data_IF_424196235374
#
_entry.id   IF_424196235374
#
_cell.length_a   1.000
_cell.length_b   1.000
_cell.length_c   1.000
_cell.angle_alpha   90.00
_cell.angle_beta   90.00
_cell.angle_gamma   90.00
#
_symmetry.space_group_name_H-M   'P 1'
#
loop_
_entity.id
_entity.type
_entity.pdbx_description
1 polymer ?
#
# COMPACT_ATOMS: atom_id res chain seq x y z
N UNK A 1 -0.12 24.07 -0.29
CA UNK A 1 -0.57 22.71 0.25
C UNK A 1 0.02 21.75 -0.87
N UNK A 2 0.71 20.98 -1.27
CA UNK A 2 1.03 20.41 -2.46
C UNK A 2 -0.04 18.95 -2.38
N UNK A 3 0.10 18.85 -3.71
CA UNK A 3 -1.06 17.87 -3.66
C UNK A 3 -0.06 16.78 -4.39
N UNK A 4 0.06 15.08 -3.86
CA UNK A 4 0.98 13.61 -4.78
C UNK A 4 0.24 13.24 -5.39
N UNK A 5 0.38 12.03 -6.41
CA UNK A 5 -0.28 11.27 -6.68
C UNK A 5 0.44 9.88 -6.43
N UNK A 6 -0.26 9.22 -6.21
CA UNK A 6 0.62 7.40 -5.50
C UNK A 6 -0.26 6.51 -6.33
N UNK A 7 0.42 5.14 -6.00
CA UNK A 7 -0.13 4.10 -6.95
C UNK A 7 0.06 2.90 -5.51
N UNK A 8 -0.84 1.63 -5.34
CA UNK A 8 -0.30 1.09 -4.92
C UNK A 8 -1.30 -0.75 -4.66
N UNK A 9 -1.42 -1.15 -3.56
CA UNK A 9 -2.47 -2.21 -3.83
C UNK A 9 -2.76 -2.72 -2.81
N UNK A 10 -3.74 -3.43 -2.51
CA UNK A 10 -3.97 -5.37 -2.20
C UNK A 10 -3.98 -6.02 -2.71
N UNK A 11 -2.68 -6.81 -2.26
CA UNK A 11 -2.46 -7.90 -1.99
C UNK A 11 -2.70 -9.23 -1.83
N UNK A 12 -3.44 -10.19 -2.46
CA UNK A 12 -3.94 -11.07 -1.93
C UNK A 12 -3.35 -12.39 -2.19
N UNK A 13 -2.54 -13.19 -1.01
CA UNK A 13 -2.29 -14.52 -1.64
C UNK A 13 -2.90 -15.69 -1.63
N UNK A 14 -2.42 -16.95 -1.97
CA UNK A 14 -3.54 -18.30 -1.39
C UNK A 14 -4.36 -18.64 -0.61
N UNK A 15 -3.67 -17.81 1.07
CA UNK A 15 -4.29 -18.36 1.66
C UNK A 15 -5.68 -17.27 2.53
N UNK A 16 -5.71 -16.05 1.26
CA UNK A 16 -6.20 -14.90 1.35
C UNK A 16 -6.08 -13.61 2.24
N UNK A 17 -4.64 -14.05 2.47
CA UNK A 17 -4.05 -13.04 3.47
C UNK A 17 -3.60 -12.07 2.79
N UNK A 18 -3.29 -10.48 2.95
CA UNK A 18 -3.12 -9.50 2.55
C UNK A 18 -1.81 -8.98 3.33
N UNK A 19 -1.42 -8.39 1.98
CA UNK A 19 0.45 -7.87 2.17
C UNK A 19 0.27 -6.13 3.21
N UNK A 20 0.93 -6.30 4.08
CA UNK A 20 1.17 -4.94 4.75
C UNK A 20 2.72 -4.56 5.15
N UNK A 21 3.19 -3.68 4.96
CA UNK A 21 4.39 -3.22 5.03
C UNK A 21 4.52 -2.24 6.27
N UNK A 22 5.52 -2.07 6.46
CA UNK A 22 6.08 -0.91 7.43
C UNK A 22 6.60 0.15 6.91
N UNK A 23 6.19 1.36 7.22
CA UNK A 23 6.78 2.71 6.44
C UNK A 23 7.72 3.19 7.28
N UNK A 24 9.17 3.12 6.87
CA UNK A 24 10.22 3.55 7.35
C UNK A 24 10.08 2.91 8.86
N UNK A 25 9.45 1.76 9.62
CA UNK A 25 9.59 1.29 10.79
C UNK A 25 8.47 2.20 11.75
N UNK A 26 8.14 2.79 11.29
CA UNK A 26 6.78 3.93 12.58
C UNK A 26 5.60 3.85 11.99
N UNK A 27 4.84 3.22 10.85
CA UNK A 27 3.21 3.34 10.61
C UNK A 27 3.48 2.27 9.56
N UNK A 28 2.30 1.58 9.88
CA UNK A 28 2.01 0.25 8.81
C UNK A 28 0.82 1.05 7.83
N UNK A 29 1.23 -0.14 6.45
CA UNK A 29 0.13 0.76 5.59
C UNK A 29 0.11 -0.56 4.24
N UNK A 30 -0.66 0.03 3.00
CA UNK A 30 -0.83 -1.25 2.17
C UNK A 30 0.55 -0.31 1.69
N UNK A 31 0.86 -1.92 0.74
CA UNK A 31 2.05 -0.93 0.03
C UNK A 31 1.61 0.14 -1.21
N UNK A 32 2.37 1.00 -1.34
CA UNK A 32 2.14 2.20 -2.18
C UNK A 32 3.36 3.02 -2.08
N UNK A 33 3.32 4.20 -3.33
CA UNK A 33 4.21 4.87 -3.29
C UNK A 33 3.78 5.97 -4.49
N UNK A 34 4.66 7.23 -4.24
CA UNK A 34 4.80 8.04 -5.77
C UNK A 34 4.53 7.87 -7.14
N UNK A 35 3.97 8.13 -7.63
CA UNK A 35 4.12 7.51 -8.83
C UNK A 35 4.72 8.35 -10.14
N UNK A 36 6.02 8.02 -10.70
CA UNK A 36 7.13 8.62 -10.88
C UNK A 36 6.86 9.36 -12.44
N UNK A 37 7.15 10.30 -13.33
CA UNK A 37 7.22 10.75 -14.25
C UNK A 37 6.22 10.61 -15.27
N UNK A 38 7.19 9.29 -16.03
CA UNK A 38 6.61 8.61 -16.88
C UNK A 38 6.08 7.24 -16.66
N UNK A 39 5.60 6.68 -14.92
CA UNK A 39 4.67 5.65 -15.20
C UNK A 39 3.55 6.54 -15.14
N UNK A 40 2.39 5.21 -15.32
CA UNK A 40 0.80 5.13 -14.89
C UNK A 40 0.62 4.39 -13.48
N UNK A 41 -0.64 4.66 -13.46
CA UNK A 41 -0.42 4.27 -11.78
C UNK A 41 -0.34 3.00 -11.51
N UNK A 42 -0.76 1.79 -12.25
CA UNK A 42 -0.36 0.48 -12.46
C UNK A 42 0.48 0.40 -12.37
N UNK A 43 1.67 0.67 -13.40
CA UNK A 43 3.00 0.28 -13.31
C UNK A 43 3.94 0.86 -12.40
N UNK A 44 3.06 1.99 -11.49
CA UNK A 44 3.64 2.21 -9.93
C UNK A 44 3.42 1.48 -9.41
N UNK A 45 2.21 0.95 -8.78
CA UNK A 45 1.92 0.13 -8.09
C UNK A 45 2.45 -1.37 -8.14
N UNK A 46 2.61 -1.87 -9.17
CA UNK A 46 3.78 -2.74 -8.99
C UNK A 46 5.28 -2.62 -8.69
N UNK A 47 5.81 -1.68 -9.24
CA UNK A 47 6.98 -1.33 -8.71
C UNK A 47 7.56 -1.44 -7.27
N UNK A 48 6.26 -0.24 -7.00
CA UNK A 48 6.18 -0.31 -5.07
C UNK A 48 5.85 -1.04 -4.46
N UNK A 49 5.45 -2.15 -4.79
CA UNK A 49 4.62 -3.66 -4.06
C UNK A 49 6.13 -4.25 -4.63
N UNK A 50 6.85 -4.76 -5.55
CA UNK A 50 8.26 -4.79 -5.53
C UNK A 50 8.90 -4.15 -4.46
N UNK A 51 9.10 -2.98 -4.59
CA UNK A 51 10.16 -2.20 -3.84
C UNK A 51 10.24 -2.65 -2.22
N UNK A 52 8.58 -2.73 -1.79
CA UNK A 52 8.30 -2.64 -0.37
C UNK A 52 8.52 -4.35 0.16
N UNK A 53 8.16 -5.14 -0.77
CA UNK A 53 7.90 -6.36 -0.15
C UNK A 53 8.78 -7.54 -1.31
N UNK A 54 9.38 -7.43 -2.19
CA UNK A 54 10.13 -8.39 -2.91
C UNK A 54 9.14 -9.31 -3.84
N UNK A 55 7.52 -9.02 -4.20
CA UNK A 55 7.01 -9.70 -4.57
C UNK A 55 6.95 -9.04 -6.21
N UNK A 56 6.67 -10.28 -7.13
CA UNK A 56 6.72 -9.48 -8.28
C UNK A 56 5.24 -10.31 -9.24
N UNK A 57 5.39 -11.40 -8.98
CA UNK A 57 4.11 -12.32 -9.69
C UNK A 57 3.24 -11.30 -9.28
N UNK A 58 2.62 -10.69 -10.13
CA UNK A 58 1.12 -10.12 -9.75
C UNK A 58 0.32 -10.39 -10.55
N UNK A 59 -0.88 -10.75 -10.48
CA UNK A 59 -2.40 -10.61 -11.25
C UNK A 59 -2.96 -9.74 -11.00
N UNK A 60 -3.53 -8.72 -12.18
CA UNK A 60 -4.58 -7.84 -11.59
C UNK A 60 -5.38 -8.17 -11.23
N UNK A 61 -6.59 -8.37 -10.58
CA UNK A 61 -8.03 -8.54 -10.30
C UNK A 61 -8.61 -7.46 -10.92
N UNK A 62 -8.51 -6.16 -10.85
CA UNK A 62 -9.45 -4.93 -11.10
C UNK A 62 -8.55 -3.53 -9.87
N UNK A 63 -8.80 -2.66 -10.61
CA UNK A 63 -8.68 -1.17 -9.61
C UNK A 63 -9.90 -1.34 -8.50
N UNK A 64 -9.27 -0.56 -7.65
CA UNK A 64 -10.48 -0.32 -6.66
C UNK A 64 -11.00 0.80 -6.40
N UNK A 65 -10.06 2.09 -7.06
CA UNK A 65 -10.35 3.10 -7.15
C UNK A 65 -8.99 4.18 -6.21
N UNK A 66 -9.83 5.50 -6.34
CA UNK A 66 -8.87 6.28 -5.57
C UNK A 66 -9.00 6.91 -4.24
N UNK A 67 -8.13 7.02 -3.04
CA UNK A 67 -8.57 8.09 -2.21
C UNK A 67 -7.70 8.96 -1.74
N UNK A 68 -8.09 9.51 -0.82
CA UNK A 68 -7.42 10.70 -0.67
C UNK A 68 -6.80 11.11 1.00
N UNK A 69 -5.70 11.50 1.57
CA UNK A 69 -5.55 11.60 2.64
C UNK A 69 -4.17 12.53 2.82
N UNK A 70 -4.10 13.14 3.83
CA UNK A 70 -2.97 13.67 4.59
C UNK A 70 -1.67 12.71 4.47
N UNK A 71 0.00 13.43 4.21
CA UNK A 71 0.93 12.30 4.89
C UNK A 71 0.88 12.42 6.53
N UNK A 72 1.71 10.99 6.81
CA UNK A 72 1.76 10.49 7.91
C UNK A 72 2.78 11.75 8.74
N UNK A 73 2.80 12.30 9.80
CA UNK A 73 3.93 13.16 9.94
C UNK A 73 4.81 11.98 10.69
N UNK A 74 6.31 12.72 11.42
CA UNK A 74 6.70 12.09 12.32
C UNK A 74 6.30 11.57 13.39
N UNK A 75 5.78 11.92 14.08
CA UNK A 75 4.96 11.67 15.40
C UNK A 75 3.61 10.87 15.04
N UNK A 76 3.45 10.97 14.23
CA UNK A 76 2.44 10.02 13.92
C UNK A 76 0.48 10.34 13.34
N UNK A 77 0.61 11.79 13.37
CA UNK A 77 -0.39 12.76 13.00
C UNK A 77 -0.43 13.31 11.46
N UNK A 78 -1.41 13.79 11.17
CA UNK A 78 -1.56 14.23 10.06
C UNK A 78 -0.51 15.27 9.56
N UNK A 79 0.22 15.21 8.77
CA UNK A 79 1.08 16.30 7.79
C UNK A 79 0.47 17.31 6.87
N UNK A 80 -0.40 17.93 7.42
CA UNK A 80 -1.15 18.72 6.28
C UNK A 80 -0.50 19.55 5.16
N UNK A 81 0.94 19.66 5.02
CA UNK A 81 1.33 20.22 3.64
C UNK A 81 1.56 19.29 2.71
N UNK A 82 1.35 17.79 2.82
CA UNK A 82 1.19 17.43 1.59
C UNK A 82 -0.54 16.50 1.85
N UNK A 83 -0.96 16.63 0.79
CA UNK A 83 -2.26 15.42 0.47
C UNK A 83 -1.82 14.96 -0.58
N UNK A 84 -1.85 13.44 -0.28
CA UNK A 84 -2.19 12.64 -1.30
C UNK A 84 -3.42 11.78 -1.93
N UNK A 85 -3.18 11.69 -3.25
CA UNK A 85 -4.24 10.90 -4.02
C UNK A 85 -3.72 9.63 -4.31
N UNK A 86 -4.35 8.06 -3.94
CA UNK A 86 -3.57 7.00 -4.22
C UNK A 86 -4.71 6.22 -4.51
N UNK A 87 -4.44 5.76 -5.63
CA UNK A 87 -4.61 4.72 -6.46
C UNK A 87 -4.61 3.24 -6.00
N UNK A 88 -5.56 2.90 -5.63
CA UNK A 88 -5.06 1.13 -5.67
C UNK A 88 -6.03 0.43 -6.38
N UNK A 89 -5.55 -0.82 -6.87
CA UNK A 89 -5.35 -2.14 -7.61
C UNK A 89 -5.27 -3.49 -6.33
N UNK A 90 -6.12 -4.22 -6.99
CA UNK A 90 -6.49 -5.50 -6.55
C UNK A 90 -5.78 -6.30 -7.12
N UNK A 91 -4.66 -7.19 -6.62
CA UNK A 91 -3.70 -8.32 -7.07
C UNK A 91 -3.70 -9.69 -6.23
N UNK A 92 -3.46 -10.66 -6.98
CA UNK A 92 -3.40 -11.76 -6.71
C UNK A 92 -1.72 -12.24 -6.54
N UNK A 93 -1.15 -13.09 -5.75
CA UNK A 93 0.12 -13.20 -6.33
C UNK A 93 0.43 -14.98 -4.93
N UNK A 94 0.83 -15.57 -5.99
CA UNK A 94 1.26 -16.89 -5.62
C UNK A 94 2.49 -17.08 -4.90
N UNK A 95 2.88 -15.80 -4.86
CA UNK A 95 4.54 -15.87 -3.79
C UNK A 95 4.35 -15.83 -2.96
N UNK A 96 5.08 -16.30 -1.54
CA UNK A 96 4.56 -16.17 -0.32
C UNK A 96 5.85 -15.43 0.67
N UNK A 97 6.66 -15.16 -0.04
CA UNK A 97 8.44 -15.03 0.60
C UNK A 97 8.22 -13.21 0.57
N UNK A 98 8.75 -13.49 1.63
CA UNK A 98 8.55 -11.15 1.34
C UNK A 98 10.36 -10.58 2.10
N UNK A 99 10.59 -10.13 1.17
CA UNK A 99 12.05 -9.81 1.07
C UNK A 99 12.09 -7.83 0.43
N UNK A 100 11.80 -6.89 1.54
CA UNK A 100 12.05 -6.22 1.50
C UNK A 100 13.36 -5.90 0.47
N UNK A 101 13.17 -4.93 -0.32
CA UNK A 101 14.05 -3.94 -1.09
C UNK A 101 14.07 -3.08 -0.97
N UNK A 102 13.59 -1.77 -0.86
CA UNK A 102 13.61 -0.42 0.38
C UNK A 102 14.26 -0.65 1.46
N UNK A 103 15.32 -0.04 2.24
CA UNK A 103 15.43 0.39 3.29
C UNK A 103 14.80 0.78 4.23
N UNK A 104 14.04 1.66 3.48
CA UNK A 104 13.70 2.52 4.39
C UNK A 104 12.13 2.02 4.74
N UNK A 105 11.36 0.97 4.15
CA UNK A 105 10.37 0.17 4.53
C UNK A 105 10.79 -1.41 4.64
N UNK A 106 11.45 -1.46 6.19
CA UNK A 106 12.62 -2.59 6.06
C UNK A 106 11.40 -4.26 6.65
N UNK A 107 10.02 -4.10 6.70
CA UNK A 107 9.41 -4.89 7.06
C UNK A 107 8.04 -5.04 6.26
N UNK A 108 7.39 -6.37 5.69
CA UNK A 108 6.18 -6.51 5.41
C UNK A 108 6.00 -7.97 5.97
N UNK A 109 4.38 -8.00 6.12
CA UNK A 109 3.95 -9.15 6.43
C UNK A 109 2.73 -9.32 5.65
N UNK A 110 2.22 -10.67 6.05
CA UNK A 110 1.16 -11.32 5.58
C UNK A 110 -0.09 -11.60 6.63
N UNK A 111 -1.28 -10.57 6.56
CA UNK A 111 -1.89 -10.49 7.56
C UNK A 111 -3.21 -10.88 7.32
N UNK A 112 -4.05 -11.78 8.31
CA UNK A 112 -5.35 -12.31 7.83
C UNK A 112 -6.28 -10.65 7.78
N UNK A 113 -7.44 -10.93 6.84
CA UNK A 113 -7.75 -9.92 6.34
C UNK A 113 -8.52 -9.32 7.37
N UNK A 114 -9.47 -9.79 8.50
CA UNK A 114 -9.82 -9.60 9.49
C UNK A 114 -9.28 -8.49 10.68
N UNK A 115 -7.74 -8.78 10.10
CA UNK A 115 -6.71 -7.90 11.28
C UNK A 115 -6.41 -6.71 10.55
N UNK A 116 -6.17 -6.68 8.92
CA UNK A 116 -5.71 -5.78 8.56
C UNK A 116 -6.13 -4.16 9.30
N UNK A 117 -7.03 -3.74 8.96
CA UNK A 117 -7.56 -2.60 9.76
C UNK A 117 -6.99 -2.23 10.67
N UNK A 118 -6.82 -3.22 11.55
CA UNK A 118 -6.37 -2.75 13.30
C UNK A 118 -4.91 -2.65 13.24
N UNK A 119 -4.33 -3.51 12.17
CA UNK A 119 -2.78 -2.75 11.78
C UNK A 119 -2.26 -1.37 11.30
N UNK A 120 -3.09 -0.98 10.35
CA UNK A 120 -3.07 -0.16 9.87
C UNK A 120 -2.77 0.99 10.10
N UNK A 121 -1.87 2.20 10.08
CA UNK A 121 -1.91 3.12 11.09
C UNK A 121 -2.81 4.19 10.70
N UNK A 122 -2.89 5.27 9.63
CA UNK A 122 -3.89 6.01 9.31
C UNK A 122 -5.12 6.14 9.12
N UNK A 123 -6.04 6.50 9.47
CA UNK A 123 -7.78 6.37 9.44
C UNK A 123 -8.17 5.78 7.93
N UNK A 124 -7.65 6.68 7.16
CA UNK A 124 -8.16 6.87 6.05
C UNK A 124 -7.75 5.74 5.45
N UNK A 125 -6.65 5.03 5.36
CA UNK A 125 -6.24 4.01 5.35
C UNK A 125 -6.98 3.27 5.57
N UNK A 126 -7.48 2.75 6.63
CA UNK A 126 -8.02 1.63 7.60
C UNK A 126 -9.76 1.86 6.37
N UNK A 127 -9.97 3.34 6.25
CA UNK A 127 -11.59 3.56 6.07
C UNK A 127 -11.80 3.01 4.19
N UNK A 128 -10.62 3.02 3.60
CA UNK A 128 -10.61 2.49 2.45
C UNK A 128 -10.29 1.04 2.25
N UNK A 129 -9.36 0.43 3.16
CA UNK A 129 -9.79 -1.09 2.97
C UNK A 129 -11.34 -2.29 3.74
N UNK A 130 -11.76 -0.97 4.68
CA UNK A 130 -12.98 -1.63 5.07
C UNK A 130 -14.38 -1.46 4.11
N UNK A 131 -14.02 -0.29 3.04
CA UNK A 131 -15.07 -0.64 1.91
C UNK A 131 -14.73 -1.20 1.00
N UNK A 132 -13.14 -1.67 0.60
CA UNK A 132 -12.90 -2.23 -0.42
C UNK A 132 -13.91 -3.53 -0.58
N UNK A 133 -14.01 -3.90 -1.88
CA UNK A 133 -15.05 -5.42 -1.75
C UNK A 133 -13.92 -5.81 -2.80
N UNK A 134 -13.55 -7.08 -2.23
CA UNK A 134 -12.68 -8.11 -2.73
C UNK A 134 -12.90 -9.29 -2.38
#
# INVERSE_FOLDING_TARGET
>A
MNKTRSAGGVVLNDEGEVLVVSQRGRSWSLPKGHIDRQEDALAAARREIYEESGIRDLELIRELGTYERHKISLDGGDDRSERKAITMFLFRTREKALKPIDPDNPEARWVKRSKVALLLTHEKDKEFFRRAKF
#
